data_IF_718814507176
#
_entry.id   IF_718814507176
#
_cell.length_a   1.000
_cell.length_b   1.000
_cell.length_c   1.000
_cell.angle_alpha   90.00
_cell.angle_beta   90.00
_cell.angle_gamma   90.00
#
_symmetry.space_group_name_H-M   'P 1'
#
loop_
_entity.id
_entity.type
_entity.pdbx_description
1 polymer ?
#
# COMPACT_ATOMS: atom_id res chain seq x y z
N UNK A 1 37.31 0.61 -17.56
CA UNK A 1 36.35 2.03 -16.65
C UNK A 1 35.18 1.73 -16.40
N UNK A 2 34.65 0.76 -15.47
CA UNK A 2 32.98 0.87 -14.63
C UNK A 2 32.44 2.35 -15.01
N UNK A 3 32.08 3.04 -15.84
CA UNK A 3 31.07 3.86 -16.15
C UNK A 3 29.83 3.51 -15.73
N UNK A 4 29.92 3.72 -14.23
CA UNK A 4 28.74 4.23 -14.08
C UNK A 4 27.34 4.94 -14.30
N UNK A 5 26.60 4.69 -15.07
CA UNK A 5 25.74 5.34 -16.14
C UNK A 5 24.43 4.56 -15.27
N UNK A 6 23.85 5.50 -14.44
CA UNK A 6 22.77 5.10 -13.07
C UNK A 6 21.50 4.54 -14.08
N UNK A 7 21.33 5.10 -15.49
CA UNK A 7 20.03 5.30 -16.07
C UNK A 7 19.42 3.53 -15.87
N UNK A 8 19.76 2.74 -16.20
CA UNK A 8 19.70 1.52 -16.51
C UNK A 8 19.28 0.93 -15.27
N UNK A 9 20.05 1.35 -14.33
CA UNK A 9 19.79 0.70 -12.53
C UNK A 9 18.03 0.77 -12.41
N UNK A 10 17.76 2.53 -12.32
CA UNK A 10 16.93 2.81 -12.44
C UNK A 10 15.26 1.95 -13.26
N UNK A 11 15.77 2.10 -14.48
CA UNK A 11 15.08 0.98 -15.69
C UNK A 11 14.67 -0.33 -15.39
N UNK A 12 15.24 -0.85 -14.62
CA UNK A 12 15.20 -1.86 -14.76
C UNK A 12 14.90 -2.35 -13.43
N UNK A 13 14.75 -1.38 -12.58
CA UNK A 13 13.89 -1.59 -11.32
C UNK A 13 12.42 -0.94 -11.93
N UNK A 14 12.21 -0.06 -12.25
CA UNK A 14 11.28 0.95 -12.50
C UNK A 14 9.77 -0.28 -13.63
N UNK A 15 10.66 -1.44 -14.92
CA UNK A 15 10.20 -2.33 -15.49
C UNK A 15 10.03 -3.60 -14.45
N UNK A 16 10.43 -3.83 -13.50
CA UNK A 16 10.33 -4.77 -13.05
C UNK A 16 9.19 -4.88 -11.81
N UNK A 17 9.18 -3.94 -11.07
CA UNK A 17 8.29 -3.62 -10.13
C UNK A 17 6.98 -2.92 -11.05
N UNK A 18 5.76 -3.51 -10.41
CA UNK A 18 4.19 -3.22 -10.53
C UNK A 18 3.77 -2.21 -9.57
N UNK A 19 3.07 -1.29 -10.44
CA UNK A 19 2.59 -0.02 -9.31
C UNK A 19 2.01 -0.85 -7.91
N UNK A 20 1.12 -1.87 -8.32
CA UNK A 20 0.90 -2.36 -6.66
C UNK A 20 2.33 -2.90 -5.59
N UNK A 21 3.60 -3.38 -6.06
CA UNK A 21 4.31 -3.11 -5.26
C UNK A 21 4.90 -1.70 -4.37
N UNK A 22 4.81 -0.85 -5.06
CA UNK A 22 4.85 0.20 -4.74
C UNK A 22 3.90 0.75 -3.73
N UNK A 23 2.59 0.75 -4.33
CA UNK A 23 1.73 0.69 -3.26
C UNK A 23 1.44 0.02 -1.79
N UNK A 24 1.82 -1.03 -2.19
CA UNK A 24 2.39 -2.19 -0.77
C UNK A 24 3.10 -1.66 -0.22
N UNK A 25 4.87 -1.37 -0.80
CA UNK A 25 5.72 -0.79 0.09
C UNK A 25 5.02 0.26 0.58
N UNK A 26 4.49 1.37 0.30
CA UNK A 26 3.54 2.61 0.72
C UNK A 26 2.70 2.33 1.74
N UNK A 27 2.14 1.69 1.53
CA UNK A 27 1.50 0.56 2.77
C UNK A 27 2.30 0.35 4.30
N UNK A 28 2.73 -0.69 3.99
CA UNK A 28 3.72 -0.61 5.00
C UNK A 28 3.99 0.28 5.61
N UNK A 29 5.26 1.11 5.00
CA UNK A 29 5.78 2.57 5.72
C UNK A 29 4.48 3.12 6.26
N UNK A 30 3.09 3.31 6.11
CA UNK A 30 2.54 4.41 6.43
C UNK A 30 2.01 3.72 7.66
N UNK A 31 1.62 2.14 7.69
CA UNK A 31 1.12 1.15 8.97
C UNK A 31 2.40 1.59 9.59
N UNK A 32 3.68 1.45 9.73
CA UNK A 32 4.59 1.52 10.60
C UNK A 32 4.66 3.46 11.09
N UNK A 33 4.36 3.85 10.09
CA UNK A 33 4.38 5.65 10.42
C UNK A 33 3.39 5.65 11.62
N UNK A 34 2.25 5.27 11.12
CA UNK A 34 1.42 5.39 12.04
C UNK A 34 0.97 4.81 13.57
N UNK A 35 1.32 3.79 14.01
CA UNK A 35 2.15 3.40 15.03
C UNK A 35 2.49 4.35 16.07
N UNK A 36 3.43 5.25 16.10
CA UNK A 36 3.55 6.67 16.78
C UNK A 36 2.57 7.75 17.37
N UNK A 37 1.44 7.92 16.24
CA UNK A 37 0.24 8.81 16.50
C UNK A 37 -0.39 7.77 17.54
N UNK A 38 -0.27 6.64 18.12
CA UNK A 38 -1.44 5.94 19.13
C UNK A 38 -2.99 6.00 18.87
N UNK A 39 -3.55 6.37 17.73
CA UNK A 39 -4.83 6.09 16.99
C UNK A 39 -5.29 5.21 16.31
N UNK A 40 -6.18 4.65 17.15
CA UNK A 40 -6.87 3.27 16.27
C UNK A 40 -7.60 3.99 14.96
N UNK A 41 -8.02 5.24 14.90
CA UNK A 41 -8.75 5.82 13.81
C UNK A 41 -8.26 6.09 13.05
N UNK A 42 -6.88 7.23 13.12
CA UNK A 42 -6.05 6.88 12.37
C UNK A 42 -5.76 5.51 10.98
N UNK A 43 -5.10 4.76 12.65
CA UNK A 43 -4.87 3.18 11.38
C UNK A 43 -5.41 2.68 11.05
N UNK A 44 -7.16 2.83 11.07
CA UNK A 44 -8.26 2.40 10.40
C UNK A 44 -8.57 2.99 9.41
N UNK A 45 -8.64 4.48 9.42
CA UNK A 45 -8.71 5.48 8.28
C UNK A 45 -7.32 4.88 6.88
N UNK A 46 -6.36 4.85 7.65
CA UNK A 46 -4.97 5.01 6.30
C UNK A 46 -5.51 3.19 6.02
N UNK A 47 -5.95 2.08 6.66
CA UNK A 47 -6.40 0.73 5.85
C UNK A 47 -7.34 0.68 5.30
N UNK A 48 -8.33 1.50 5.46
CA UNK A 48 -9.80 1.70 4.30
C UNK A 48 -8.76 2.23 3.30
N UNK A 49 -8.27 3.27 3.43
CA UNK A 49 -7.92 4.36 2.37
C UNK A 49 -7.12 3.40 1.40
N UNK A 50 -6.03 2.58 2.05
CA UNK A 50 -5.35 1.52 1.11
C UNK A 50 -6.14 0.20 0.50
N UNK A 51 -7.00 -0.32 0.90
CA UNK A 51 -7.87 -1.18 0.93
C UNK A 51 -8.50 -0.45 -0.89
N UNK A 52 -9.31 0.57 -0.95
CA UNK A 52 -9.32 1.55 -1.84
C UNK A 52 -8.73 0.93 -3.14
N UNK A 53 -7.12 1.92 -2.88
CA UNK A 53 -6.60 1.81 -3.56
C UNK A 53 -5.78 0.60 -4.04
N UNK A 54 -5.60 -0.36 -3.43
CA UNK A 54 -5.69 -1.96 -3.47
C UNK A 54 -6.28 -2.26 -4.59
N UNK A 55 -7.74 -1.85 -4.50
CA UNK A 55 -8.93 -2.73 -5.73
C UNK A 55 -8.40 -1.77 -6.90
N UNK A 56 -7.92 -0.37 -6.59
CA UNK A 56 -8.34 0.27 -8.13
C UNK A 56 -6.81 0.14 -8.84
N UNK A 57 -5.60 -0.16 -8.00
CA UNK A 57 -4.28 -0.42 -8.93
C UNK A 57 -4.87 -1.90 -10.05
N UNK A 58 -5.49 -2.60 -9.79
CA UNK A 58 -5.55 -4.11 -10.46
C UNK A 58 -5.92 -3.46 -11.77
N UNK A 59 -7.16 -2.29 -11.69
CA UNK A 59 -7.44 -2.18 -12.97
C UNK A 59 -6.63 -1.26 -14.12
N UNK A 60 -5.01 -1.02 -13.23
CA UNK A 60 -4.25 -0.42 -13.95
C UNK A 60 -3.04 -1.21 -14.25
N UNK A 61 -3.54 -2.78 -14.21
CA UNK A 61 -2.79 -3.98 -14.57
C UNK A 61 -1.85 -4.48 -13.46
N UNK A 62 -1.73 -3.91 -12.71
CA UNK A 62 -0.97 -5.10 -10.88
C UNK A 62 -1.71 -6.68 -10.88
N UNK A 63 -1.56 -7.38 -10.38
CA UNK A 63 -1.76 -8.52 -10.08
C UNK A 63 -3.53 -8.82 -9.83
N UNK A 64 -3.86 -9.82 -9.54
CA UNK A 64 -5.39 -9.96 -9.06
C UNK A 64 -5.35 -9.86 -7.59
N UNK A 65 -3.90 -10.43 -6.96
CA UNK A 65 -3.70 -11.01 -5.34
C UNK A 65 -3.52 -9.26 -4.88
N UNK A 66 -3.50 -8.49 -5.22
CA UNK A 66 -3.93 -7.42 -4.73
C UNK A 66 -5.34 -6.53 -4.49
N UNK A 67 -6.33 -7.34 -5.15
CA UNK A 67 -7.62 -6.93 -4.76
C UNK A 67 -8.05 -8.13 -3.76
N UNK A 68 -7.52 -9.30 -3.46
CA UNK A 68 -8.14 -9.45 -2.37
C UNK A 68 -7.31 -9.18 -1.22
N UNK A 69 -6.51 -8.96 -1.01
CA UNK A 69 -5.88 -7.76 0.06
C UNK A 69 -6.75 -6.32 0.38
N UNK A 70 -6.76 -5.63 -0.98
CA UNK A 70 -7.92 -4.51 -0.99
C UNK A 70 -9.63 -4.77 0.12
N UNK A 71 -10.28 -5.77 -0.87
CA UNK A 71 -11.08 -6.44 0.08
C UNK A 71 -11.23 -7.07 1.64
N UNK A 72 -10.07 -7.70 1.82
CA UNK A 72 -9.60 -7.67 3.66
C UNK A 72 -10.20 -6.30 4.28
N UNK A 73 -9.17 -5.87 3.38
CA UNK A 73 -8.75 -4.17 4.27
C UNK A 73 -10.46 -3.60 4.38
N UNK A 74 -10.84 -3.48 3.70
CA UNK A 74 -12.12 -2.78 3.42
C UNK A 74 -13.36 -3.45 4.33
N UNK A 75 -13.33 -4.52 4.56
CA UNK A 75 -14.05 -5.29 5.38
C UNK A 75 -13.92 -5.13 6.72
N UNK A 76 -12.29 -5.35 7.45
CA UNK A 76 -11.71 -5.65 8.82
C UNK A 76 -11.54 -3.67 9.21
N UNK A 77 -11.09 -3.09 8.34
CA UNK A 77 -10.98 -2.26 8.72
C UNK A 77 -11.83 -1.25 8.92
N UNK A 78 -12.93 -0.80 8.46
CA UNK A 78 -14.29 -0.34 9.01
C UNK A 78 -14.47 -0.73 10.27
N UNK A 79 -14.83 -1.84 10.30
CA UNK A 79 -15.20 -2.39 11.74
C UNK A 79 -13.87 -1.71 12.79
N UNK A 80 -12.47 -2.32 12.80
CA UNK A 80 -11.29 -1.37 13.64
C UNK A 80 -11.91 0.16 14.17
N UNK A 81 -12.50 0.98 13.16
CA UNK A 81 -12.72 2.47 12.88
C UNK A 81 -13.97 2.51 14.19
N UNK A 82 -14.97 2.05 14.13
CA UNK A 82 -16.39 2.15 14.73
C UNK A 82 -15.96 1.34 16.21
N UNK A 83 -15.09 0.49 15.99
CA UNK A 83 -14.88 -0.10 17.46
C UNK A 83 -13.77 0.89 18.28
N UNK A 84 -12.84 1.75 17.58
CA UNK A 84 -11.76 2.29 18.12
C UNK A 84 -12.58 3.36 19.01
N UNK A 85 -11.78 3.16 20.45
CA UNK A 85 -12.33 3.71 21.61
C UNK A 85 -11.78 5.11 21.24
N UNK A 86 -12.28 6.13 22.36
CA UNK A 86 -11.31 7.66 21.72
C UNK A 86 -10.24 7.77 22.41
#
# INVERSE_FOLDING_TARGET
MFEFVPLPLVDDFLLKINVGDAIFALFAVSLVASIPLKSRKVLSLNSILFGILFLLIVSMGAPATYAYLGVVLLVIAPLLYTTAGR
#
